data_IF_631593055364
#
_entry.id   IF_631593055364
#
_cell.length_a   1.000
_cell.length_b   1.000
_cell.length_c   1.000
_cell.angle_alpha   90.00
_cell.angle_beta   90.00
_cell.angle_gamma   90.00
#
_symmetry.space_group_name_H-M   'P 1'
#
loop_
_entity.id
_entity.type
_entity.pdbx_description
1 polymer ?
#
# COMPACT_ATOMS: atom_id res chain seq x y z
N UNK A 1 10.55 -11.72 12.72
CA UNK A 1 9.39 -10.84 11.57
C UNK A 1 9.63 -9.85 12.70
N UNK A 2 9.65 -8.05 12.24
CA UNK A 2 9.44 -7.23 12.86
C UNK A 2 8.26 -6.52 12.23
N UNK A 3 6.95 -6.12 13.08
CA UNK A 3 5.98 -5.37 13.01
C UNK A 3 6.13 -3.64 13.43
N UNK A 4 5.89 -2.90 12.44
CA UNK A 4 5.69 -1.62 13.05
C UNK A 4 4.09 -0.85 12.94
N UNK A 5 4.62 0.00 14.68
CA UNK A 5 3.24 0.50 14.97
C UNK A 5 3.02 1.95 14.32
N UNK A 6 1.54 1.78 13.76
CA UNK A 6 0.85 3.01 12.89
C UNK A 6 0.73 4.26 13.34
N UNK A 7 1.44 5.21 13.77
CA UNK A 7 1.16 6.34 13.68
C UNK A 7 0.92 7.45 12.34
N UNK A 8 1.58 6.48 11.02
CA UNK A 8 1.24 6.68 10.07
C UNK A 8 0.21 6.00 9.54
N UNK A 9 0.07 6.69 8.41
CA UNK A 9 -1.62 6.22 7.84
C UNK A 9 -0.73 5.45 6.66
N UNK A 10 -0.14 4.21 6.23
CA UNK A 10 0.55 3.74 5.34
C UNK A 10 -0.41 3.40 4.51
N UNK A 11 -1.81 3.11 4.41
CA UNK A 11 -3.28 3.00 3.64
C UNK A 11 -3.50 4.00 3.41
N UNK A 12 -3.70 5.03 3.48
CA UNK A 12 -3.95 6.48 3.33
C UNK A 12 -2.97 6.68 2.27
N UNK A 13 -1.56 6.86 2.71
CA UNK A 13 -0.92 7.47 1.18
C UNK A 13 -0.33 6.21 0.22
N UNK A 14 -0.76 5.30 0.39
CA UNK A 14 -0.79 4.18 -0.93
C UNK A 14 -2.15 4.60 -1.42
N UNK A 15 -3.06 5.49 -1.33
CA UNK A 15 -4.23 5.48 -1.76
C UNK A 15 -3.81 6.69 -2.43
N UNK A 16 -3.50 7.92 -1.52
CA UNK A 16 -2.91 8.90 -2.28
C UNK A 16 -2.26 9.11 -3.64
N UNK A 17 -1.08 8.58 -3.32
CA UNK A 17 0.10 8.41 -4.14
C UNK A 17 -0.76 7.47 -5.83
N UNK A 18 -1.68 6.47 -5.40
CA UNK A 18 -2.22 5.63 -6.51
C UNK A 18 -3.35 6.60 -6.92
N UNK A 19 -4.05 7.56 -6.55
CA UNK A 19 -4.75 8.91 -7.32
C UNK A 19 -4.48 10.02 -7.89
N UNK A 20 -2.70 10.29 -7.62
CA UNK A 20 -2.41 10.93 -7.99
C UNK A 20 -1.52 10.50 -9.36
N UNK A 21 -1.01 9.15 -9.65
CA UNK A 21 -0.54 8.19 -10.86
C UNK A 21 -1.81 8.22 -11.56
N UNK A 22 -2.95 8.13 -11.31
CA UNK A 22 -3.92 7.33 -12.13
C UNK A 22 -3.87 6.34 -12.04
N UNK A 23 -3.62 5.51 -11.21
CA UNK A 23 -3.71 3.81 -11.00
C UNK A 23 -4.98 3.70 -10.72
N UNK A 24 -5.62 2.30 -11.11
CA UNK A 24 -6.79 2.43 -10.48
C UNK A 24 -6.64 1.02 -9.47
N UNK A 25 -7.45 0.87 -8.05
CA UNK A 25 -7.38 -0.23 -7.26
C UNK A 25 -7.12 -1.37 -7.83
N UNK A 26 -7.65 -2.12 -9.10
CA UNK A 26 -7.52 -3.51 -9.56
C UNK A 26 -6.41 -3.52 -10.49
N UNK A 27 -6.03 -2.37 -10.68
CA UNK A 27 -3.96 -2.33 -11.56
C UNK A 27 -3.38 -2.64 -10.38
N UNK A 28 -3.41 -2.11 -9.63
CA UNK A 28 -2.54 -1.67 -8.59
C UNK A 28 -2.50 -3.16 -7.65
N UNK A 29 -3.75 -4.14 -7.31
CA UNK A 29 -3.55 -5.16 -6.66
C UNK A 29 -3.19 -6.46 -7.56
N UNK A 30 -3.54 -6.27 -8.88
CA UNK A 30 -3.08 -7.32 -10.06
C UNK A 30 -1.80 -7.27 -9.77
N UNK A 31 -0.64 -6.29 -10.33
CA UNK A 31 0.76 -5.87 -10.52
C UNK A 31 1.17 -5.94 -9.33
N UNK A 32 1.23 -5.79 -8.33
CA UNK A 32 1.22 -5.49 -7.11
C UNK A 32 0.94 -7.45 -6.56
N UNK A 33 0.21 -8.48 -6.95
CA UNK A 33 0.07 -9.61 -6.83
C UNK A 33 -0.52 -10.08 -5.38
N UNK A 34 -1.25 -8.89 -4.90
CA UNK A 34 -2.18 -8.91 -3.70
C UNK A 34 -4.11 -8.96 -4.11
N UNK A 35 -4.41 -9.54 -2.91
CA UNK A 35 -5.97 -9.95 -3.03
C UNK A 35 -6.38 -8.31 -2.98
N UNK A 36 -7.57 -7.73 -4.01
CA UNK A 36 -8.16 -6.56 -4.17
C UNK A 36 -8.69 -6.27 -2.48
N UNK A 37 -8.95 -7.34 -1.63
CA UNK A 37 -9.77 -7.39 -0.47
C UNK A 37 -8.51 -6.75 0.66
N UNK A 38 -7.71 -7.21 0.32
CA UNK A 38 -6.76 -6.59 0.95
C UNK A 38 -5.94 -5.40 0.65
N UNK A 39 -5.83 -5.09 -0.37
CA UNK A 39 -5.52 -3.37 -0.94
C UNK A 39 -6.91 -2.31 -0.42
N UNK A 40 -8.09 -3.21 -1.04
CA UNK A 40 -9.27 -1.85 -0.09
C UNK A 40 -9.15 -1.93 1.38
N UNK A 41 -8.82 -3.27 1.83
CA UNK A 41 -8.62 -2.99 3.69
C UNK A 41 -7.49 -2.04 4.22
N UNK A 42 -6.27 -2.13 3.20
CA UNK A 42 -4.92 -1.59 3.67
C UNK A 42 -5.53 0.21 3.39
N UNK A 43 -6.65 0.47 2.00
CA UNK A 43 -6.51 1.79 1.85
C UNK A 43 -7.35 2.50 2.72
N UNK A 44 -8.03 1.74 3.23
CA UNK A 44 -9.61 2.00 4.11
C UNK A 44 -9.29 1.94 6.06
N UNK A 45 -7.52 1.55 6.26
CA UNK A 45 -7.38 1.57 7.75
C UNK A 45 -7.83 0.60 8.71
N UNK A 46 -8.55 -0.75 7.73
CA UNK A 46 -8.84 -2.00 8.15
C UNK A 46 -7.67 -2.74 8.66
N UNK A 47 -6.46 -2.64 8.94
CA UNK A 47 -5.52 -3.48 9.09
C UNK A 47 -4.78 -2.93 9.68
N UNK A 48 -4.70 -3.89 10.42
CA UNK A 48 -3.62 -3.22 11.86
C UNK A 48 -2.10 -3.73 11.62
N UNK A 49 -1.52 -4.39 10.63
CA UNK A 49 -0.22 -4.71 10.39
C UNK A 49 0.03 -4.95 8.59
N UNK A 50 0.70 -4.50 7.97
CA UNK A 50 1.31 -4.95 6.65
C UNK A 50 2.51 -5.77 6.63
N UNK A 51 2.49 -6.94 5.37
CA UNK A 51 3.36 -7.07 5.66
C UNK A 51 4.79 -6.68 4.31
N UNK A 52 5.57 -6.87 4.80
CA UNK A 52 6.66 -5.82 3.80
C UNK A 52 7.15 -6.46 2.37
N UNK A 53 7.12 -7.67 2.43
CA UNK A 53 7.00 -7.75 0.71
C UNK A 53 6.04 -7.33 -0.05
N UNK A 54 4.17 -7.04 0.78
CA UNK A 54 3.31 -6.69 -0.32
C UNK A 54 3.36 -4.63 -0.08
N UNK A 55 4.31 -4.16 0.93
CA UNK A 55 4.81 -3.43 1.17
C UNK A 55 5.61 -2.65 -0.19
N UNK A 56 6.65 -3.57 -0.59
CA UNK A 56 7.81 -3.40 -1.67
C UNK A 56 7.10 -3.67 -2.57
N UNK A 57 6.34 -4.80 -2.78
CA UNK A 57 5.91 -5.11 -4.27
C UNK A 57 4.47 -3.06 -4.54
N UNK A 58 3.81 -3.05 -3.75
CA UNK A 58 2.67 -1.94 -4.08
C UNK A 58 4.24 -0.24 -4.44
N UNK A 59 4.98 -0.51 -3.55
CA UNK A 59 6.27 1.25 -3.91
C UNK A 59 6.46 0.49 -4.97
N UNK A 60 7.32 -0.87 -5.72
CA UNK A 60 7.31 -1.02 -6.52
C UNK A 60 6.22 -0.42 -7.93
N UNK A 61 5.01 -1.15 -7.73
CA UNK A 61 3.86 -1.14 -8.57
C UNK A 61 3.59 0.79 -8.64
N UNK A 62 3.76 1.43 -7.66
CA UNK A 62 3.61 2.88 -7.48
C UNK A 62 4.67 3.71 -8.15
N UNK A 63 6.27 2.92 -8.49
CA UNK A 63 7.42 3.72 -8.63
C UNK A 63 7.95 4.97 -7.62
N UNK A 64 7.29 4.59 -6.48
CA UNK A 64 8.10 5.25 -5.57
C UNK A 64 9.19 4.33 -4.12
N UNK A 65 9.61 5.37 -3.74
CA UNK A 65 10.26 4.78 -2.56
C UNK A 65 9.61 4.24 -1.44
N UNK A 66 9.80 3.56 -0.95
CA UNK A 66 8.82 2.35 0.12
C UNK A 66 9.04 3.31 1.07
N UNK A 67 9.94 4.77 1.62
CA UNK A 67 9.72 5.74 2.56
C UNK A 67 8.08 6.48 2.47
N UNK A 68 8.30 6.79 1.13
CA UNK A 68 7.25 8.16 0.70
C UNK A 68 5.54 7.16 1.28
N UNK A 69 5.52 5.77 1.41
CA UNK A 69 4.22 5.12 1.96
C UNK A 69 4.45 5.26 3.27
N UNK A 70 5.70 4.91 3.95
CA UNK A 70 6.03 5.29 5.28
C UNK A 70 5.55 6.92 5.92
N UNK A 71 5.81 7.84 4.94
CA UNK A 71 5.86 9.30 5.50
C UNK A 71 4.78 9.98 6.23
#
# INVERSE_FOLDING_TARGET
MYQINLTVNIGHNIKRIREVKNISRKELYIDAKISAATLFRLENNKVKYINTDHLHRIAKCLSVDIRELLS
#
